data_IF_767181626552
#
_entry.id   IF_767181626552
#
_cell.length_a   1.000
_cell.length_b   1.000
_cell.length_c   1.000
_cell.angle_alpha   90.00
_cell.angle_beta   90.00
_cell.angle_gamma   90.00
#
_symmetry.space_group_name_H-M   'P 1'
#
loop_
_entity.id
_entity.type
_entity.pdbx_description
1 polymer ?
#
# COMPACT_ATOMS: atom_id res chain seq x y z
N UNK A 1 2.83 2.05 -25.15
CA UNK A 1 2.40 0.06 -24.84
C UNK A 1 0.55 0.25 -25.01
N UNK A 2 -0.56 0.00 -26.00
CA UNK A 2 -1.69 0.46 -25.67
C UNK A 2 -2.71 -0.57 -26.53
N UNK A 3 -4.02 -0.80 -25.87
CA UNK A 3 -5.06 -1.69 -26.58
C UNK A 3 -4.50 -3.10 -26.83
N UNK A 4 -4.09 -3.53 -25.95
CA UNK A 4 -3.33 -5.36 -25.88
C UNK A 4 -4.15 -5.98 -24.50
N UNK A 5 -3.99 -7.01 -24.78
CA UNK A 5 -4.66 -8.10 -23.72
C UNK A 5 -2.95 -9.08 -23.71
N UNK A 6 -2.39 -9.22 -22.09
CA UNK A 6 -1.44 -10.20 -21.60
C UNK A 6 -1.48 -11.11 -21.04
N UNK A 7 -1.69 -12.34 -21.51
CA UNK A 7 -1.86 -13.18 -20.76
C UNK A 7 -1.23 -14.39 -20.13
N UNK A 8 -1.34 -14.98 -19.06
CA UNK A 8 -0.57 -15.55 -18.30
C UNK A 8 1.26 -15.64 -18.51
N UNK A 9 1.48 -14.27 -17.95
CA UNK A 9 3.05 -14.10 -17.87
C UNK A 9 3.45 -14.99 -17.18
N UNK A 10 4.88 -15.90 -17.38
CA UNK A 10 5.78 -16.55 -17.00
C UNK A 10 6.60 -15.87 -15.22
N UNK A 11 6.15 -14.60 -15.36
CA UNK A 11 7.42 -13.76 -14.38
C UNK A 11 6.60 -12.68 -14.55
N UNK A 12 7.19 -11.48 -13.99
CA UNK A 12 6.85 -9.74 -14.61
C UNK A 12 6.62 -9.97 -15.73
N UNK A 13 5.05 -9.13 -15.74
CA UNK A 13 4.46 -9.22 -17.21
C UNK A 13 4.75 -7.75 -18.46
N UNK A 14 5.16 -6.66 -18.06
CA UNK A 14 5.14 -5.45 -18.52
C UNK A 14 6.14 -4.68 -17.93
N UNK A 15 7.39 -5.15 -18.12
CA UNK A 15 8.50 -4.13 -17.69
C UNK A 15 9.62 -3.45 -18.32
N UNK A 16 9.37 -1.61 -17.75
CA UNK A 16 9.94 -0.87 -18.45
C UNK A 16 10.95 -0.11 -17.34
N UNK A 17 12.05 -0.64 -17.96
CA UNK A 17 13.93 -0.25 -17.53
C UNK A 17 14.20 0.99 -18.35
N UNK A 18 14.38 1.94 -17.26
CA UNK A 18 15.21 3.27 -17.66
C UNK A 18 14.69 3.88 -18.81
N UNK A 19 13.21 3.86 -19.18
CA UNK A 19 12.83 4.62 -19.79
C UNK A 19 12.40 6.23 -19.89
N UNK A 20 12.20 6.41 -20.61
CA UNK A 20 11.77 8.41 -20.74
C UNK A 20 10.78 8.69 -21.17
N UNK A 21 9.69 9.34 -20.87
CA UNK A 21 8.29 9.70 -21.10
C UNK A 21 7.49 8.58 -21.99
N UNK A 22 7.62 7.68 -21.16
CA UNK A 22 6.56 6.46 -21.19
C UNK A 22 5.09 6.41 -21.23
N UNK A 23 4.24 6.11 -21.88
CA UNK A 23 2.65 5.88 -21.76
C UNK A 23 2.17 4.62 -22.13
N UNK A 24 1.38 3.89 -20.96
CA UNK A 24 0.49 3.12 -21.17
C UNK A 24 -0.50 3.21 -20.74
N UNK A 25 -1.77 2.52 -21.87
CA UNK A 25 -3.07 3.37 -22.12
C UNK A 25 -3.89 2.22 -22.40
N UNK A 26 -4.99 1.42 -22.03
CA UNK A 26 -6.04 0.40 -22.49
C UNK A 26 -5.37 -0.61 -22.47
N UNK A 27 -4.44 -1.47 -21.48
CA UNK A 27 -3.94 -2.50 -21.51
C UNK A 27 -4.52 -3.48 -20.01
N UNK A 28 -4.92 -4.61 -20.75
CA UNK A 28 -5.37 -5.67 -19.73
C UNK A 28 -3.95 -6.83 -19.55
N UNK A 29 -3.88 -6.44 -17.98
CA UNK A 29 -2.80 -8.56 -17.66
C UNK A 29 -3.66 -9.08 -17.09
N UNK A 30 -3.50 -9.77 -17.39
CA UNK A 30 -4.62 -11.22 -17.09
C UNK A 30 -3.53 -12.76 -16.10
N UNK A 31 -2.83 -12.72 -15.29
CA UNK A 31 -1.80 -13.21 -15.04
C UNK A 31 -2.39 -14.33 -14.05
N UNK A 32 -2.14 -15.93 -13.88
CA UNK A 32 -2.48 -16.63 -12.70
C UNK A 32 -2.51 -15.67 -11.02
N UNK A 33 -3.75 -16.28 -10.52
CA UNK A 33 -3.83 -15.56 -9.56
C UNK A 33 -3.09 -16.55 -8.26
N UNK A 34 -2.46 -18.04 -8.60
CA UNK A 34 -1.94 -18.63 -7.55
C UNK A 34 -0.30 -18.71 -8.03
N UNK A 35 0.26 -17.45 -8.98
CA UNK A 35 1.49 -18.08 -9.16
C UNK A 35 2.06 -16.83 -8.49
N UNK A 36 3.76 -16.80 -7.63
CA UNK A 36 4.07 -15.81 -7.35
C UNK A 36 4.87 -15.29 -8.49
N UNK A 37 5.89 -13.95 -7.92
CA UNK A 37 6.52 -13.29 -9.32
C UNK A 37 5.80 -12.88 -10.67
N UNK A 38 4.77 -12.64 -10.68
CA UNK A 38 3.64 -12.64 -11.71
C UNK A 38 3.02 -11.04 -11.76
N UNK A 39 4.14 -10.17 -11.23
CA UNK A 39 3.51 -8.67 -11.03
C UNK A 39 3.17 -8.61 -12.84
N UNK A 40 2.45 -7.11 -12.28
CA UNK A 40 1.67 -6.30 -13.73
C UNK A 40 2.61 -5.55 -13.96
N UNK A 41 2.75 -4.19 -13.82
CA UNK A 41 3.57 -3.33 -14.53
C UNK A 41 4.41 -3.04 -13.24
N UNK A 42 5.95 -3.66 -13.55
CA UNK A 42 7.04 -2.69 -12.78
C UNK A 42 8.01 -1.41 -14.06
N UNK A 43 7.92 -0.64 -13.35
CA UNK A 43 8.50 0.48 -13.25
C UNK A 43 9.48 0.93 -13.13
N UNK A 44 10.95 0.55 -13.88
CA UNK A 44 12.19 0.51 -13.33
C UNK A 44 12.89 1.64 -13.58
N UNK A 45 13.49 2.70 -12.71
CA UNK A 45 14.48 3.35 -12.49
C UNK A 45 13.99 4.62 -14.16
N UNK A 46 12.54 4.53 -14.28
CA UNK A 46 12.09 4.99 -15.38
C UNK A 46 10.81 6.75 -15.03
N UNK A 47 11.17 7.28 -15.88
CA UNK A 47 10.88 9.02 -15.81
C UNK A 47 9.42 9.41 -16.32
N UNK A 48 9.03 10.03 -16.24
CA UNK A 48 7.74 10.98 -17.15
C UNK A 48 7.12 9.63 -17.69
N UNK A 49 6.03 8.95 -16.59
CA UNK A 49 5.46 7.84 -16.98
C UNK A 49 4.00 7.52 -16.77
N UNK A 50 2.97 7.66 -17.85
CA UNK A 50 1.89 7.80 -17.27
C UNK A 50 0.97 6.40 -17.68
N UNK A 51 0.27 6.15 -17.06
CA UNK A 51 0.16 5.16 -17.30
C UNK A 51 -1.83 4.75 -16.99
N UNK A 52 -2.60 4.67 -17.78
CA UNK A 52 -4.01 4.93 -17.42
C UNK A 52 -5.11 3.85 -18.58
N UNK A 53 -6.39 3.82 -17.51
CA UNK A 53 -7.78 3.12 -18.31
C UNK A 53 -6.80 1.40 -18.42
N UNK A 54 -6.05 0.78 -17.47
CA UNK A 54 -5.17 -0.52 -17.67
C UNK A 54 -6.28 -1.42 -16.33
N UNK A 55 -6.52 -2.64 -16.82
CA UNK A 55 -7.10 -3.84 -15.75
C UNK A 55 -6.09 -4.80 -15.86
N UNK A 56 -5.84 -4.91 -14.66
CA UNK A 56 -4.73 -5.74 -13.73
C UNK A 56 -5.19 -6.79 -13.02
N UNK A 57 -5.41 -8.26 -13.04
CA UNK A 57 -5.30 -9.40 -12.22
C UNK A 57 -4.04 -10.23 -12.42
N UNK A 58 -3.91 -10.33 -11.43
CA UNK A 58 -2.25 -11.07 -11.00
C UNK A 58 -2.08 -11.61 -9.74
N UNK A 59 -0.88 -12.68 -9.98
CA UNK A 59 -0.56 -13.71 -8.87
C UNK A 59 0.02 -12.41 -7.57
N UNK A 60 0.98 -11.17 -8.56
CA UNK A 60 2.05 -10.34 -7.13
C UNK A 60 1.44 -8.66 -7.51
N UNK A 61 2.14 -8.58 -7.56
CA UNK A 61 2.51 -6.95 -7.76
C UNK A 61 1.98 -6.37 -8.84
N UNK A 62 0.52 -5.23 -8.80
CA UNK A 62 0.25 -5.02 -10.01
C UNK A 62 0.43 -4.07 -10.60
N UNK A 63 0.99 -2.64 -10.04
CA UNK A 63 1.56 -1.42 -10.49
C UNK A 63 3.01 -1.51 -9.29
N UNK A 64 4.12 -2.19 -9.66
CA UNK A 64 5.50 -2.45 -9.10
C UNK A 64 6.84 -0.87 -9.57
N UNK A 65 6.78 0.28 -8.88
CA UNK A 65 7.57 1.14 -9.02
C UNK A 65 8.57 0.90 -8.47
N UNK A 66 10.05 0.18 -9.10
CA UNK A 66 11.34 0.54 -8.39
C UNK A 66 12.45 0.71 -8.72
N UNK A 67 13.31 1.28 -7.51
CA UNK A 67 14.91 1.55 -8.02
C UNK A 67 15.68 1.27 -7.88
N UNK A 68 16.37 0.76 -8.69
CA UNK A 68 18.04 0.28 -8.93
C UNK A 68 19.05 1.25 -8.80
N UNK A 69 19.35 1.75 -10.00
CA UNK A 69 20.15 2.53 -10.62
C UNK A 69 20.05 4.12 -10.01
N UNK A 70 18.87 4.45 -10.68
CA UNK A 70 18.91 5.58 -10.84
C UNK A 70 17.23 6.25 -9.83
N UNK A 71 16.82 7.53 -9.68
CA UNK A 71 15.62 7.90 -9.03
C UNK A 71 14.86 7.28 -10.25
N UNK A 72 13.80 7.53 -9.27
CA UNK A 72 12.44 7.32 -10.56
C UNK A 72 11.19 8.52 -10.26
N UNK A 73 10.90 9.14 -11.04
CA UNK A 73 10.37 10.57 -10.32
C UNK A 73 8.94 11.12 -11.70
N UNK A 74 7.93 11.66 -11.04
CA UNK A 74 6.77 12.22 -12.46
C UNK A 74 5.94 10.64 -12.99
N UNK A 75 5.74 9.80 -11.97
CA UNK A 75 4.89 8.92 -12.29
C UNK A 75 3.38 8.87 -12.25
N UNK A 76 2.59 9.36 -12.96
CA UNK A 76 0.75 9.17 -13.29
C UNK A 76 0.40 7.86 -13.48
N UNK A 77 -0.42 7.24 -12.64
CA UNK A 77 -1.65 6.08 -12.57
C UNK A 77 -2.84 6.61 -12.49
N UNK A 78 -3.95 6.10 -13.82
CA UNK A 78 -4.90 7.03 -13.38
C UNK A 78 -5.84 5.85 -14.07
N UNK A 79 -7.50 6.09 -13.76
CA UNK A 79 -8.46 4.98 -14.09
C UNK A 79 -7.84 3.97 -14.59
N UNK A 80 -7.49 2.72 -13.44
CA UNK A 80 -7.26 1.32 -12.99
C UNK A 80 -8.31 0.74 -12.39
N UNK A 81 -8.33 -0.98 -12.81
CA UNK A 81 -9.39 -1.44 -12.21
C UNK A 81 -7.76 -3.11 -11.96
N UNK A 82 -7.75 -3.06 -10.46
CA UNK A 82 -6.47 -3.87 -9.94
C UNK A 82 -6.74 -5.06 -8.66
N UNK A 83 -6.52 -6.31 -9.36
CA UNK A 83 -7.02 -7.28 -8.22
C UNK A 83 -5.82 -8.02 -8.13
N UNK A 84 -5.44 -8.62 -6.97
CA UNK A 84 -4.26 -9.20 -6.44
C UNK A 84 -3.57 -10.16 -5.42
N UNK A 85 -2.73 -10.81 -5.13
CA UNK A 85 -2.14 -11.61 -3.72
C UNK A 85 -1.28 -11.20 -3.22
N UNK A 86 -0.91 -10.04 -3.88
CA UNK A 86 0.08 -9.22 -3.09
C UNK A 86 -0.23 -7.91 -2.82
N UNK A 87 0.52 -6.48 -3.43
CA UNK A 87 0.03 -5.20 -3.26
C UNK A 87 -0.56 -4.90 -4.58
N UNK A 88 -2.18 -4.19 -4.57
CA UNK A 88 -2.06 -3.77 -6.09
C UNK A 88 -1.63 -2.31 -6.63
N UNK A 89 -0.54 -1.84 -5.68
CA UNK A 89 0.08 -0.47 -6.01
C UNK A 89 1.60 -0.69 -4.67
N UNK A 90 2.48 -1.08 -5.13
CA UNK A 90 3.99 -1.09 -4.26
C UNK A 90 4.97 -0.44 -5.01
N UNK A 91 5.33 0.69 -3.80
CA UNK A 91 7.34 1.30 -4.70
C UNK A 91 7.69 -0.19 -3.91
N UNK A 92 8.99 -0.14 -4.22
CA UNK A 92 9.73 -1.35 -3.74
C UNK A 92 9.69 -2.44 -4.40
N UNK A 93 10.35 -3.50 -3.39
CA UNK A 93 11.00 -3.44 -2.06
C UNK A 93 12.52 -3.04 -2.92
N UNK A 94 12.94 -3.07 -4.15
CA UNK A 94 13.87 -2.59 -4.54
C UNK A 94 13.78 -0.98 -4.64
N UNK A 95 14.11 -0.14 -4.05
CA UNK A 95 14.15 1.28 -3.65
C UNK A 95 15.44 1.92 -3.34
N UNK A 96 16.28 1.75 -3.26
CA UNK A 96 17.91 1.77 -3.93
C UNK A 96 18.22 3.40 -3.63
N UNK A 97 17.32 4.05 -4.48
CA UNK A 97 17.29 5.44 -4.96
C UNK A 97 15.69 6.09 -4.50
N UNK A 98 15.51 7.91 -4.63
CA UNK A 98 14.26 8.73 -4.84
C UNK A 98 13.40 8.15 -5.40
N UNK A 99 12.33 7.77 -4.92
CA UNK A 99 11.05 8.06 -5.47
C UNK A 99 10.20 9.21 -5.52
N UNK A 100 9.89 9.59 -6.34
CA UNK A 100 9.20 11.48 -6.47
C UNK A 100 8.42 12.15 -7.20
N UNK A 101 7.17 12.37 -6.60
CA UNK A 101 6.39 13.25 -7.27
C UNK A 101 5.36 12.16 -8.21
N UNK A 102 4.82 11.12 -7.41
CA UNK A 102 3.83 10.16 -7.88
C UNK A 102 2.84 10.42 -7.41
N UNK A 103 1.75 10.05 -8.93
CA UNK A 103 0.17 10.41 -8.77
C UNK A 103 -0.61 9.19 -9.16
N UNK A 104 -1.54 8.85 -7.86
CA UNK A 104 -2.65 7.72 -8.42
C UNK A 104 -3.95 8.13 -8.00
N UNK A 105 -4.50 7.69 -9.30
CA UNK A 105 -5.89 8.90 -9.04
C UNK A 105 -6.67 7.99 -9.87
N UNK A 106 -8.00 7.62 -9.23
CA UNK A 106 -9.06 7.36 -9.55
C UNK A 106 -9.15 5.45 -9.79
N UNK A 107 -8.34 4.57 -8.92
CA UNK A 107 -8.13 3.28 -9.18
C UNK A 107 -9.21 2.60 -8.05
N UNK A 108 -9.37 1.49 -8.56
CA UNK A 108 -10.60 0.29 -7.87
C UNK A 108 -9.86 -0.56 -7.55
N UNK A 109 -9.69 -0.73 -6.21
CA UNK A 109 -8.91 -2.20 -6.18
C UNK A 109 -9.51 -2.88 -5.37
N UNK A 110 -9.57 -3.97 -5.59
CA UNK A 110 -10.70 -5.07 -5.60
C UNK A 110 -10.21 -6.51 -4.93
N UNK A 111 -10.19 -7.07 -3.48
CA UNK A 111 -9.81 -7.82 -2.83
C UNK A 111 -8.63 -8.34 -3.35
N UNK A 112 -7.76 -7.19 -3.43
CA UNK A 112 -6.36 -7.43 -2.58
C UNK A 112 -5.79 -7.70 -1.86
N UNK A 113 -4.38 -8.31 -1.47
CA UNK A 113 -4.25 -8.79 -0.09
C UNK A 113 -3.51 -7.81 0.59
N UNK A 114 -3.11 -6.50 -0.26
CA UNK A 114 -2.75 -5.40 0.28
C UNK A 114 -2.98 -4.22 -0.69
N UNK A 115 -3.79 -2.93 -0.68
CA UNK A 115 -3.77 -1.79 -1.25
C UNK A 115 -2.55 -1.27 -1.55
N UNK A 116 -2.38 0.01 -0.99
CA UNK A 116 -1.25 1.15 -1.25
C UNK A 116 0.00 0.67 -0.09
N UNK A 117 0.64 -0.05 -0.82
CA UNK A 117 1.99 -0.23 -0.53
C UNK A 117 3.44 0.14 -0.63
N UNK A 118 4.20 0.66 0.53
CA UNK A 118 5.84 1.34 0.37
C UNK A 118 6.83 0.13 1.19
N UNK A 119 7.34 -0.48 0.43
CA UNK A 119 8.23 -1.47 1.21
C UNK A 119 9.60 -0.72 0.84
N UNK A 120 10.46 0.53 1.22
CA UNK A 120 11.26 1.03 1.34
C UNK A 120 12.80 0.00 2.42
N UNK A 121 13.53 -0.10 1.72
CA UNK A 121 14.62 -1.27 2.35
C UNK A 121 15.97 -1.00 1.78
N UNK A 122 15.91 -0.12 1.23
CA UNK A 122 17.71 0.44 0.45
C UNK A 122 18.13 1.52 0.57
N UNK A 123 17.84 2.39 1.36
CA UNK A 123 18.03 3.28 2.00
C UNK A 123 17.47 4.47 0.79
N UNK A 124 16.89 4.72 -0.18
CA UNK A 124 15.99 5.00 -1.11
C UNK A 124 15.24 6.41 -0.16
N UNK A 125 14.89 7.45 -0.71
CA UNK A 125 13.60 8.42 -0.50
C UNK A 125 12.62 8.34 -0.61
N UNK A 126 11.05 8.52 -0.16
CA UNK A 126 9.75 8.72 -1.51
C UNK A 126 9.51 10.29 -0.52
N UNK A 127 8.99 11.05 -1.55
CA UNK A 127 8.80 12.47 -1.34
C UNK A 127 7.79 12.62 -2.37
N UNK A 128 6.53 13.19 -1.74
CA UNK A 128 5.50 13.79 -2.79
C UNK A 128 4.75 12.34 -3.37
N UNK A 129 3.58 11.76 -2.66
CA UNK A 129 2.93 10.60 -3.34
C UNK A 129 1.80 11.26 -2.89
N UNK A 130 0.88 11.24 -3.94
CA UNK A 130 -1.01 11.54 -3.61
C UNK A 130 -1.58 10.22 -4.05
N UNK A 131 -2.49 10.00 -3.52
CA UNK A 131 -3.42 8.78 -3.93
C UNK A 131 -4.44 9.71 -3.30
N UNK A 132 -5.64 9.33 -4.48
CA UNK A 132 -6.85 10.23 -4.56
C UNK A 132 -7.98 9.56 -4.93
N UNK A 133 -9.26 9.86 -4.61
CA UNK A 133 -10.50 9.06 -5.50
C UNK A 133 -10.33 7.59 -5.26
N UNK A 134 -10.14 6.71 -4.41
CA UNK A 134 -10.29 5.32 -4.55
C UNK A 134 -11.01 4.31 -4.09
N UNK A 135 -11.94 3.29 -4.79
CA UNK A 135 -12.25 2.57 -3.96
C UNK A 135 -11.23 1.24 -3.91
N UNK A 136 -11.09 1.14 -2.41
CA UNK A 136 -10.10 -0.35 -1.96
C UNK A 136 -10.95 -1.15 -1.28
N UNK A 137 -10.90 -2.30 -1.55
CA UNK A 137 -11.27 -3.58 -1.24
C UNK A 137 -9.55 -4.40 -0.68
N UNK A 138 -9.33 -4.62 0.72
CA UNK A 138 -8.45 -5.86 0.59
C UNK A 138 -8.69 -6.89 1.62
N UNK A 139 -8.25 -8.09 1.35
CA UNK A 139 -9.25 -9.13 1.87
C UNK A 139 -7.65 -9.83 2.44
N UNK A 140 -7.78 -11.42 3.20
CA UNK A 140 -6.26 -12.04 3.28
C UNK A 140 -6.52 -13.30 2.59
N UNK A 141 -5.46 -13.36 1.84
CA UNK A 141 -5.15 -14.71 1.40
C UNK A 141 -4.59 -15.73 2.73
N UNK A 142 -4.04 -16.94 1.74
CA UNK A 142 -2.78 -18.08 2.49
C UNK A 142 -1.99 -17.27 3.38
N UNK A 143 -1.14 -17.82 4.66
CA UNK A 143 -0.30 -17.16 5.26
C UNK A 143 0.87 -17.34 4.42
N UNK A 144 1.18 -18.13 3.38
CA UNK A 144 2.09 -18.41 2.79
C UNK A 144 2.67 -16.85 1.69
N UNK A 145 1.04 -16.60 1.08
CA UNK A 145 1.76 -15.05 0.71
C UNK A 145 2.66 -13.65 1.67
N UNK A 146 3.12 -12.77 1.27
CA UNK A 146 3.57 -11.87 2.52
C UNK A 146 2.04 -10.71 2.02
N UNK A 147 1.90 -10.48 2.94
CA UNK A 147 0.59 -9.69 3.74
C UNK A 147 -0.54 -10.16 4.34
N UNK A 148 -1.09 -9.11 5.01
CA UNK A 148 -2.26 -9.31 5.98
C UNK A 148 -3.62 -8.43 5.66
N UNK A 149 -3.70 -8.14 4.43
CA UNK A 149 -4.97 -7.22 4.19
C UNK A 149 -4.95 -5.83 4.44
N UNK A 150 -3.67 -5.49 4.69
CA UNK A 150 -3.73 -3.80 5.16
C UNK A 150 -4.36 -2.84 3.55
N UNK A 151 -4.74 -2.28 3.76
CA UNK A 151 -5.10 -0.89 2.60
C UNK A 151 -4.36 -0.30 2.47
N UNK A 152 -3.37 0.16 3.45
CA UNK A 152 -2.68 0.98 3.37
C UNK A 152 -1.23 0.23 3.94
N UNK A 153 -0.11 0.67 3.61
CA UNK A 153 0.95 -0.54 4.37
C UNK A 153 2.52 0.25 4.00
N UNK A 154 3.00 0.77 4.92
CA UNK A 154 4.09 1.35 4.58
C UNK A 154 5.15 1.51 5.45
N UNK A 155 6.56 1.03 4.97
CA UNK A 155 7.54 0.38 5.77
C UNK A 155 8.81 1.26 5.20
N UNK A 156 9.92 1.74 6.26
CA UNK A 156 10.91 1.96 5.90
C UNK A 156 12.21 0.85 6.49
N UNK A 157 11.79 -0.19 7.08
CA UNK A 157 12.55 -0.84 7.58
C UNK A 157 13.67 -1.33 6.28
N UNK A 158 15.12 -1.77 7.18
CA UNK A 158 16.22 -1.76 6.31
C UNK A 158 15.93 -3.05 5.74
N UNK A 159 16.90 -3.52 4.39
CA UNK A 159 16.74 -4.51 3.96
C UNK A 159 17.52 -5.76 4.46
N UNK A 160 18.46 -5.25 5.39
CA UNK A 160 19.38 -6.35 5.97
C UNK A 160 20.16 -5.35 6.63
N UNK A 161 21.54 -5.62 7.73
CA UNK A 161 21.96 -5.04 8.82
C UNK A 161 23.05 -4.25 7.94
N UNK A 162 23.38 -4.08 6.37
CA UNK A 162 24.19 -2.99 5.87
C UNK A 162 23.38 -2.10 5.28
N UNK A 163 22.16 -2.20 5.12
CA UNK A 163 21.24 -1.91 4.56
C UNK A 163 21.32 -0.24 4.91
N UNK A 164 21.15 0.87 4.11
CA UNK A 164 21.16 2.31 5.20
C UNK A 164 19.05 2.02 4.99
N UNK A 165 18.84 2.95 6.44
CA UNK A 165 17.47 3.23 6.23
C UNK A 165 16.84 4.25 5.37
N UNK A 166 16.50 4.33 4.27
CA UNK A 166 15.26 5.26 4.00
C UNK A 166 14.31 5.98 4.74
N UNK A 167 13.60 7.46 4.02
CA UNK A 167 12.32 7.84 4.70
C UNK A 167 11.30 8.25 3.97
N UNK A 168 10.36 8.75 4.53
CA UNK A 168 9.08 8.65 3.77
C UNK A 168 8.63 10.00 3.85
N UNK A 169 7.94 11.17 3.01
CA UNK A 169 7.58 12.02 3.55
C UNK A 169 6.88 12.82 2.56
N UNK A 170 6.15 13.44 2.92
CA UNK A 170 4.81 14.42 2.08
C UNK A 170 3.62 13.22 1.25
N UNK A 171 2.81 12.49 1.99
CA UNK A 171 2.01 11.83 1.95
C UNK A 171 0.68 12.18 1.76
N UNK A 172 -0.05 12.42 0.70
CA UNK A 172 -1.69 12.65 0.63
C UNK A 172 -2.61 11.41 0.31
N UNK A 173 -3.32 11.10 0.92
CA UNK A 173 -4.44 9.73 0.65
C UNK A 173 -5.47 10.81 1.19
N UNK A 174 -6.42 10.83 -0.17
CA UNK A 174 -7.55 11.80 -0.22
C UNK A 174 -8.66 11.47 -1.20
N UNK A 175 -9.98 11.27 -0.26
CA UNK A 175 -11.58 10.87 -1.27
C UNK A 175 -11.29 9.67 -0.92
N UNK A 176 -10.96 8.72 -0.17
CA UNK A 176 -10.54 7.02 -0.23
C UNK A 176 -11.38 6.75 0.40
N UNK A 177 -12.28 5.51 -0.17
CA UNK A 177 -13.11 4.42 0.19
C UNK A 177 -12.64 3.43 0.60
N UNK A 178 -12.49 2.53 1.59
CA UNK A 178 -11.50 1.70 1.84
C UNK A 178 -12.76 0.26 2.65
N UNK A 179 -12.75 -0.97 1.96
CA UNK A 179 -12.93 -2.21 2.88
C UNK A 179 -12.33 -2.69 3.00
N UNK A 180 -11.78 -3.53 4.54
CA UNK A 180 -10.82 -4.19 4.66
C UNK A 180 -10.64 -5.30 5.86
N UNK A 181 -10.03 -6.06 5.41
CA UNK A 181 -9.97 -7.43 6.74
C UNK A 181 -8.93 -6.37 7.57
N UNK A 182 -8.27 -5.88 7.89
CA UNK A 182 -6.94 -5.13 8.45
C UNK A 182 -6.74 -4.08 8.59
N UNK A 183 -6.01 -3.38 9.76
CA UNK A 183 -5.89 -1.80 9.84
C UNK A 183 -5.00 -1.22 8.61
N UNK A 184 -4.75 -0.02 8.64
CA UNK A 184 -3.94 0.47 7.97
C UNK A 184 -2.36 0.82 9.13
N UNK A 185 -1.47 0.24 8.01
CA UNK A 185 0.30 0.16 9.19
C UNK A 185 1.06 1.67 8.47
N UNK A 186 1.69 1.97 9.43
CA UNK A 186 2.68 3.07 9.14
C UNK A 186 3.75 2.61 9.97
N UNK A 187 4.54 2.42 9.37
CA UNK A 187 5.97 1.59 10.30
C UNK A 187 7.26 2.30 10.09
N UNK A 188 7.67 3.50 10.33
CA UNK A 188 8.86 4.32 10.17
C UNK A 188 10.12 3.52 10.76
N UNK A 189 11.42 3.55 11.36
CA UNK A 189 12.51 3.32 11.45
C UNK A 189 12.73 4.41 12.44
N UNK A 190 13.90 4.00 13.27
CA UNK A 190 14.84 5.36 14.23
C UNK A 190 15.52 5.90 13.20
N UNK A 191 15.70 5.79 11.86
CA UNK A 191 17.05 6.72 11.37
C UNK A 191 16.43 7.03 10.05
N UNK A 192 14.70 6.38 9.95
CA UNK A 192 13.99 6.71 8.21
C UNK A 192 12.55 6.98 8.74
N UNK A 193 12.47 7.89 9.33
CA UNK A 193 10.93 8.52 9.22
C UNK A 193 9.91 8.40 8.63
N UNK A 194 8.81 8.29 8.96
CA UNK A 194 7.19 8.83 8.54
C UNK A 194 7.20 10.45 8.66
N UNK A 195 7.16 10.90 7.93
CA UNK A 195 7.04 12.80 8.14
C UNK A 195 5.76 12.95 7.16
N UNK A 196 4.99 14.04 7.85
CA UNK A 196 3.95 14.59 6.84
C UNK A 196 2.85 13.92 6.45
N UNK A 197 2.38 12.89 6.68
CA UNK A 197 1.59 11.72 6.37
C UNK A 197 0.02 12.35 6.21
N UNK A 198 -1.02 12.91 5.47
CA UNK A 198 -2.48 13.61 5.89
C UNK A 198 -3.43 12.49 5.06
N UNK A 199 -4.24 12.14 5.87
CA UNK A 199 -5.25 11.59 5.29
C UNK A 199 -6.85 12.62 5.35
N UNK A 200 -7.47 12.63 4.14
CA UNK A 200 -7.87 13.44 4.20
C UNK A 200 -9.84 12.91 3.44
N UNK A 201 -10.52 13.01 4.02
CA UNK A 201 -12.33 13.05 3.45
C UNK A 201 -12.08 10.92 2.95
N UNK A 202 -11.81 10.71 4.46
CA UNK A 202 -11.93 8.56 4.01
C UNK A 202 -12.72 8.05 4.73
N UNK A 203 -13.16 7.17 4.34
CA UNK A 203 -13.84 5.98 5.11
C UNK A 203 -13.67 4.98 5.50
N UNK A 204 -13.14 4.24 5.91
CA UNK A 204 -12.33 3.04 6.27
C UNK A 204 -13.28 2.14 7.41
N UNK A 205 -13.66 1.09 6.34
CA UNK A 205 -14.88 0.12 6.84
C UNK A 205 -13.84 -1.17 7.60
N UNK A 206 -13.59 -1.60 8.70
CA UNK A 206 -12.81 -2.89 8.75
C UNK A 206 -13.84 -3.79 9.02
N UNK A 207 -13.64 -5.20 8.23
CA UNK A 207 -14.58 -6.37 8.07
C UNK A 207 -13.92 -7.54 7.84
N UNK A 208 -14.49 -8.00 8.89
CA UNK A 208 -13.98 -9.69 8.50
C UNK A 208 -14.60 -10.34 8.03
N UNK A 209 -14.30 -11.24 6.66
CA UNK A 209 -14.51 -12.72 6.02
C UNK A 209 -13.64 -13.58 5.92
N UNK A 210 -13.11 -13.44 6.29
CA UNK A 210 -12.07 -14.61 6.14
C UNK A 210 -11.68 -15.29 7.58
N UNK A 211 -11.19 -16.61 7.98
CA UNK A 211 -11.17 -17.57 9.32
C UNK A 211 -9.39 -16.90 9.97
N UNK A 212 -8.41 -16.71 8.99
CA UNK A 212 -7.29 -16.52 9.21
C UNK A 212 -7.33 -15.37 10.40
N UNK A 213 -5.75 -15.74 11.15
CA UNK A 213 -5.68 -15.19 12.71
C UNK A 213 -5.56 -13.80 12.42
N UNK A 214 -6.23 -12.87 13.03
CA UNK A 214 -6.37 -11.56 12.79
C UNK A 214 -4.81 -11.23 14.11
N UNK A 215 -4.33 -9.45 13.92
CA UNK A 215 -3.59 -8.99 14.54
C UNK A 215 -2.19 -9.41 14.01
N UNK A 216 -1.90 -9.69 12.58
CA UNK A 216 -0.84 -10.07 12.30
C UNK A 216 -0.61 -8.66 11.66
N UNK A 217 0.64 -8.33 11.46
CA UNK A 217 1.47 -7.26 10.23
C UNK A 217 2.86 -7.92 9.54
N UNK A 218 3.37 -7.87 8.50
CA UNK A 218 4.33 -8.83 7.74
C UNK A 218 4.97 -7.72 7.75
N UNK A 219 6.27 -7.81 8.20
CA UNK A 219 7.97 -7.13 7.52
C UNK A 219 8.17 -7.17 6.66
N UNK A 220 7.99 -8.51 6.26
CA UNK A 220 9.02 -9.09 5.00
C UNK A 220 8.76 -8.66 3.66
N UNK A 221 9.99 -8.65 2.82
CA UNK A 221 11.52 -8.68 2.94
C UNK A 221 11.97 -7.48 4.15
N UNK A 222 12.50 -7.98 4.72
CA UNK A 222 13.60 -6.79 5.44
C UNK A 222 14.30 -7.24 7.23
N UNK A 223 13.62 -6.11 8.21
CA UNK A 223 13.85 -6.33 9.34
C UNK A 223 13.59 -7.34 10.29
N UNK A 224 12.07 -7.85 9.77
CA UNK A 224 11.43 -9.00 10.77
C UNK A 224 10.58 -9.32 9.75
N UNK A 225 9.86 -10.66 10.86
CA UNK A 225 9.05 -11.23 9.38
C UNK A 225 7.57 -11.35 9.99
N UNK A 226 6.66 -12.11 10.71
CA UNK A 226 5.54 -11.80 10.62
C UNK A 226 5.65 -11.50 12.53
N UNK A 227 4.84 -10.47 12.82
CA UNK A 227 4.99 -9.87 13.96
C UNK A 227 3.20 -10.08 14.84
N UNK A 228 3.17 -10.05 15.37
CA UNK A 228 2.06 -10.38 16.14
C UNK A 228 1.66 -8.62 17.05
N UNK A 229 0.54 -7.67 16.64
CA UNK A 229 0.27 -6.80 17.35
C UNK A 229 -1.14 -7.28 18.34
N UNK A 230 -1.14 -6.42 19.43
CA UNK A 230 -1.75 -6.89 21.06
C UNK A 230 -3.55 -6.96 19.93
N UNK A 231 -3.75 -5.98 18.71
CA UNK A 231 -5.26 -5.92 18.45
C UNK A 231 -5.02 -6.10 17.26
N UNK A 232 -6.18 -6.36 16.20
CA UNK A 232 -6.26 -5.79 14.78
C UNK A 232 -6.59 -4.09 14.97
N UNK A 233 -6.28 -3.03 15.17
CA UNK A 233 -5.98 -1.90 15.55
C UNK A 233 -6.60 -1.14 14.21
N UNK A 234 -7.24 -0.13 14.00
CA UNK A 234 -7.36 0.66 12.47
C UNK A 234 -6.31 1.15 11.91
N UNK A 235 -5.57 1.92 12.67
CA UNK A 235 -4.64 2.56 12.40
C UNK A 235 -3.29 2.43 13.14
N UNK A 236 -2.65 1.33 12.73
CA UNK A 236 -0.87 1.45 13.55
C UNK A 236 0.05 2.13 13.27
N UNK A 237 0.50 2.92 14.26
CA UNK A 237 2.00 3.90 14.15
C UNK A 237 3.46 3.52 14.37
N UNK A 238 4.29 3.38 14.02
CA UNK A 238 5.63 3.80 14.38
C UNK A 238 6.49 4.38 14.21
N UNK A 239 7.41 4.89 14.34
CA UNK A 239 8.09 5.78 14.19
C UNK A 239 7.80 6.96 13.18
N UNK A 240 6.41 7.60 13.51
CA UNK A 240 5.71 8.44 12.81
C UNK A 240 6.01 10.08 13.25
N UNK A 241 6.85 11.55 12.76
CA UNK A 241 6.66 12.49 12.79
C UNK A 241 5.84 13.48 12.03
N UNK A 242 4.50 13.69 12.42
CA UNK A 242 3.57 14.41 11.04
C UNK A 242 2.72 13.58 11.06
N UNK A 243 1.62 13.47 11.75
CA UNK A 243 0.33 12.29 10.90
C UNK A 243 -0.66 13.42 11.28
N UNK A 244 -2.03 13.66 10.29
CA UNK A 244 -2.83 14.40 10.26
C UNK A 244 -4.38 13.95 9.70
N UNK A 245 -5.19 14.26 10.18
CA UNK A 245 -6.45 13.10 9.57
C UNK A 245 -7.55 14.41 9.79
N UNK A 246 -8.02 14.56 8.37
CA UNK A 246 -9.32 15.46 8.12
C UNK A 246 -10.36 14.93 7.47
N UNK A 247 -11.40 14.78 8.42
CA UNK A 247 -12.64 14.23 7.87
C UNK A 247 -12.82 13.19 7.44
N UNK A 248 -12.24 12.15 8.89
CA UNK A 248 -12.11 10.26 8.28
C UNK A 248 -12.58 9.42 9.14
N UNK A 249 -13.91 8.72 8.56
CA UNK A 249 -14.53 8.01 9.29
C UNK A 249 -14.17 6.68 9.59
N UNK A 250 -13.87 5.65 10.33
CA UNK A 250 -13.56 4.83 10.83
C UNK A 250 -14.64 3.74 11.38
N UNK A 251 -14.93 2.71 10.72
CA UNK A 251 -15.71 1.38 11.29
C UNK A 251 -15.66 0.52 11.29
N UNK A 252 -16.54 -0.48 12.05
CA UNK A 252 -15.93 -2.18 12.08
C UNK A 252 -17.16 -2.69 12.02
N UNK A 253 -17.22 -3.80 11.07
CA UNK A 253 -18.85 -4.70 11.60
C UNK A 253 -18.54 -5.35 12.57
N UNK A 254 -19.96 -5.66 13.11
CA UNK A 254 -20.35 -6.50 14.18
C UNK A 254 -19.89 -7.91 13.84
N UNK A 255 -18.74 -8.13 14.28
CA UNK A 255 -17.82 -9.85 14.05
C UNK A 255 -17.83 -10.00 15.74
N UNK A 256 -18.25 -9.70 17.03
CA UNK A 256 -18.18 -10.32 18.18
C UNK A 256 -15.99 -10.49 18.05
N UNK A 257 -15.35 -10.12 17.80
CA UNK A 257 -13.83 -10.77 18.36
C UNK A 257 -13.11 -9.99 19.21
N UNK A 258 -12.36 -10.42 19.30
CA UNK A 258 -11.17 -10.26 20.86
C UNK A 258 -10.39 -9.21 20.36
N UNK A 259 -10.29 -8.31 20.98
CA UNK A 259 -9.10 -7.23 20.62
C UNK A 259 -9.68 -6.37 18.98
N UNK A 260 -10.55 -6.42 18.89
CA UNK A 260 -11.35 -5.60 17.81
C UNK A 260 -11.24 -4.17 18.28
N UNK A 261 -12.25 -3.34 17.19
CA UNK A 261 -12.68 -2.07 17.48
C UNK A 261 -11.47 -1.35 18.06
N UNK A 262 -10.38 -1.20 17.90
CA UNK A 262 -9.34 -0.05 18.33
C UNK A 262 -8.49 0.73 17.57
N UNK A 263 -9.14 1.54 17.69
CA UNK A 263 -8.64 2.67 16.34
C UNK A 263 -7.29 3.02 15.97
N UNK A 264 -6.65 3.39 16.86
CA UNK A 264 -5.45 3.65 17.16
C UNK A 264 -4.18 2.60 17.93
N UNK A 265 -3.75 1.86 17.43
CA UNK A 265 -2.31 2.28 18.10
C UNK A 265 -1.18 2.56 17.51
N UNK A 266 -0.25 2.92 18.84
CA UNK A 266 1.13 3.56 18.28
C UNK A 266 2.11 2.82 19.41
N UNK A 267 3.33 2.74 18.89
CA UNK A 267 4.43 2.27 19.81
C UNK A 267 4.71 3.50 20.75
N UNK A 268 5.44 3.38 21.86
CA UNK A 268 5.62 4.01 22.55
C UNK A 268 6.83 4.83 22.41
N UNK A 269 6.75 6.34 22.72
CA UNK A 269 8.11 6.91 22.30
C UNK A 269 8.59 7.41 21.07
N UNK A 270 7.65 6.99 19.79
CA UNK A 270 7.98 6.94 18.61
C UNK A 270 6.62 7.87 17.66
N UNK A 271 5.96 7.76 18.17
CA UNK A 271 4.83 8.80 17.20
C UNK A 271 5.03 10.19 17.90
N UNK A 272 5.10 11.21 17.16
CA UNK A 272 5.30 12.58 17.17
C UNK A 272 4.07 13.47 16.40
N UNK A 273 3.68 14.59 16.58
CA UNK A 273 2.85 15.72 16.01
C UNK A 273 1.73 14.89 15.09
N UNK A 274 0.80 14.38 16.13
CA UNK A 274 -0.29 13.87 15.31
C UNK A 274 -1.56 15.06 15.68
N UNK A 275 -2.47 15.45 14.52
CA UNK A 275 -3.53 16.21 14.28
C UNK A 275 -4.75 15.14 14.40
N UNK A 276 -5.84 14.95 14.74
CA UNK A 276 -7.24 14.91 14.29
C UNK A 276 -8.38 15.74 13.68
N UNK A 277 -8.91 16.13 13.26
CA UNK A 277 -10.34 16.79 12.94
C UNK A 277 -10.76 16.43 12.35
N UNK A 278 -12.26 16.52 12.33
CA UNK A 278 -13.32 15.37 12.52
C UNK A 278 -13.15 13.75 11.56
N UNK A 279 -12.28 13.40 13.05
CA UNK A 279 -12.16 11.26 12.84
C UNK A 279 -13.60 10.93 13.60
N UNK A 280 -13.81 10.07 13.21
CA UNK A 280 -14.79 9.75 14.15
C UNK A 280 -14.65 7.99 13.98
N UNK A 281 -14.41 7.17 14.74
CA UNK A 281 -14.40 5.55 15.24
C UNK A 281 -15.63 5.07 15.54
N UNK A 282 -16.32 4.08 15.13
CA UNK A 282 -17.74 3.22 15.82
C UNK A 282 -17.68 1.85 15.31
N UNK A 283 -19.05 1.05 15.40
CA UNK A 283 -19.39 0.17 14.66
C UNK A 283 -20.80 0.45 13.46
N UNK A 284 -20.07 -0.63 12.93
CA UNK A 284 -21.22 -0.27 11.20
C UNK A 284 -22.50 -0.85 11.98
N UNK A 285 -22.92 0.07 12.27
CA UNK A 285 -24.95 -0.43 12.50
C UNK A 285 -25.29 -0.90 11.07
N UNK A 286 -25.69 -2.31 10.87
CA UNK A 286 -26.81 -2.66 9.80
C UNK A 286 -27.88 -2.06 10.14
N UNK A 287 -28.46 -1.01 9.50
CA UNK A 287 -29.95 -0.41 9.35
C UNK A 287 -30.44 -1.90 8.85
N UNK A 288 -30.80 -2.71 10.11
CA UNK A 288 -31.69 -3.93 9.75
C UNK A 288 -33.22 -3.10 9.08
#
# INVERSE_FOLDING_TARGET
IWNITLRDPAYWCLHIVRCENTSVHDVSILGDFNTPNNDGIDIEDSNNTFITRCHIDTGDDAICPKTYVAPLYNLTVTDCWIRTKSSAIKLGSASWFEFKSLVFDNITIFESHRGLGMQIRDGGNVNGITFSNMNISTRYYDPSWWGRAEPIYITTCPRDSSSKEGSISNLLFVNITIVSENGVFLSGSPNGLLTDIKFKNMNITLRRWSNYTSGLVDYRPGCQGLMNHSATAGIIMEHVNGFSVENVDLKWSDDNLNAWNVPLEFRPSTVNNVSFVGFSSGLLHEIV
#
